data_IF_664813427406
#
_entry.id   IF_664813427406
#
_cell.length_a   1.000
_cell.length_b   1.000
_cell.length_c   1.000
_cell.angle_alpha   90.00
_cell.angle_beta   90.00
_cell.angle_gamma   90.00
#
_symmetry.space_group_name_H-M   'P 1'
#
loop_
_entity.id
_entity.type
_entity.pdbx_description
1 polymer ?
#
# COMPACT_ATOMS: atom_id res chain seq x y z
N UNK A 1 24.40 -37.99 -39.11
CA UNK A 1 23.64 -38.27 -37.55
C UNK A 1 24.93 -37.42 -36.18
N UNK A 2 24.97 -36.02 -35.91
CA UNK A 2 25.57 -35.43 -35.24
C UNK A 2 24.45 -34.44 -34.11
N UNK A 3 23.87 -35.05 -32.91
CA UNK A 3 23.36 -34.21 -32.00
C UNK A 3 23.99 -33.48 -31.21
N UNK A 4 23.57 -32.44 -31.11
CA UNK A 4 24.04 -31.31 -30.09
C UNK A 4 22.93 -30.54 -29.40
N UNK A 5 22.60 -30.88 -28.00
CA UNK A 5 22.23 -30.99 -27.06
C UNK A 5 22.66 -29.24 -26.29
N UNK A 6 22.40 -28.15 -26.72
CA UNK A 6 22.56 -26.90 -25.57
C UNK A 6 21.34 -26.20 -24.76
N UNK A 7 22.12 -26.62 -23.83
CA UNK A 7 21.25 -25.94 -22.73
C UNK A 7 20.36 -24.53 -22.70
N UNK A 8 19.14 -24.34 -22.06
CA UNK A 8 18.56 -23.36 -21.41
C UNK A 8 19.57 -22.85 -20.20
N UNK A 9 19.45 -20.91 -20.56
CA UNK A 9 19.92 -20.31 -19.35
C UNK A 9 18.81 -20.33 -17.83
N UNK A 10 19.17 -20.96 -17.02
CA UNK A 10 18.53 -20.13 -15.88
C UNK A 10 18.05 -18.70 -15.53
N UNK A 11 16.26 -18.81 -15.23
CA UNK A 11 15.65 -17.84 -15.18
C UNK A 11 16.14 -16.77 -13.57
N UNK A 12 16.22 -15.57 -13.36
CA UNK A 12 16.09 -15.36 -11.94
C UNK A 12 14.80 -15.07 -11.51
N UNK A 13 15.26 -15.00 -10.09
CA UNK A 13 13.84 -15.23 -8.90
C UNK A 13 12.87 -14.43 -8.65
N UNK A 14 11.84 -15.25 -9.42
CA UNK A 14 10.39 -14.74 -8.29
C UNK A 14 10.31 -14.51 -7.29
N UNK A 15 9.91 -13.00 -6.87
CA UNK A 15 9.54 -12.79 -5.73
C UNK A 15 7.98 -13.24 -5.30
N UNK A 16 7.98 -13.97 -4.86
CA UNK A 16 6.51 -14.51 -4.46
C UNK A 16 6.06 -14.28 -2.65
N UNK A 17 5.42 -13.22 -2.89
CA UNK A 17 4.76 -13.14 -1.28
C UNK A 17 3.72 -14.01 -1.22
N UNK A 18 3.72 -15.32 -0.22
CA UNK A 18 2.74 -15.90 0.13
C UNK A 18 2.86 -15.83 1.38
N UNK A 19 1.75 -15.45 2.53
CA UNK A 19 1.66 -15.87 3.54
C UNK A 19 0.97 -17.43 3.61
N UNK A 20 1.70 -18.22 4.39
CA UNK A 20 1.77 -19.48 4.35
C UNK A 20 0.49 -19.50 6.36
N UNK A 21 -0.15 -20.73 6.15
CA UNK A 21 -0.67 -21.74 7.00
C UNK A 21 -1.52 -22.36 6.87
N UNK A 22 -2.23 -23.66 6.14
CA UNK A 22 -1.60 -25.03 6.78
C UNK A 22 -2.91 -25.70 7.62
N UNK A 23 -3.84 -26.04 6.89
CA UNK A 23 -4.24 -27.92 6.84
C UNK A 23 -4.97 -28.31 7.83
N UNK A 24 -5.63 -29.23 8.22
CA UNK A 24 -6.55 -29.88 7.51
C UNK A 24 -7.89 -30.66 8.30
N UNK A 25 -8.71 -31.23 7.85
CA UNK A 25 -9.69 -32.23 8.08
C UNK A 25 -11.22 -31.97 8.61
N UNK A 26 -11.72 -32.52 7.68
CA UNK A 26 -13.14 -33.57 7.55
C UNK A 26 -14.47 -33.75 8.30
N UNK A 27 -15.58 -34.29 8.69
CA UNK A 27 -16.69 -33.64 9.07
C UNK A 27 -17.52 -35.01 9.97
N UNK A 28 -17.64 -34.63 10.43
CA UNK A 28 -18.69 -35.91 11.62
C UNK A 28 -20.10 -35.31 12.51
N UNK A 29 -21.06 -35.95 12.01
CA UNK A 29 -22.40 -36.79 12.55
C UNK A 29 -22.89 -35.69 13.90
N UNK A 30 -24.55 -35.75 13.60
CA UNK A 30 -25.67 -35.42 14.52
C UNK A 30 -24.97 -36.22 15.21
N UNK A 31 -25.57 -36.15 16.80
CA UNK A 31 -26.37 -37.21 17.93
C UNK A 31 -27.04 -36.39 18.83
N UNK A 32 -27.87 -37.20 19.36
CA UNK A 32 -29.32 -36.75 20.21
C UNK A 32 -29.21 -36.68 21.43
N UNK A 33 -29.63 -35.57 22.52
CA UNK A 33 -30.49 -35.74 23.87
C UNK A 33 -29.90 -36.05 24.80
N UNK A 34 -29.51 -36.08 25.77
CA UNK A 34 -31.01 -35.53 27.29
C UNK A 34 -30.27 -34.77 28.11
N UNK A 35 -31.33 -34.19 29.04
CA UNK A 35 -31.14 -33.54 30.17
C UNK A 35 -30.40 -34.04 31.14
N UNK A 36 -29.98 -33.50 31.95
CA UNK A 36 -30.10 -33.26 33.81
C UNK A 36 -29.38 -32.25 33.89
N UNK A 37 -30.14 -31.34 35.14
CA UNK A 37 -29.90 -30.43 36.16
C UNK A 37 -27.99 -30.64 36.87
N UNK A 38 -27.60 -29.81 37.30
CA UNK A 38 -26.68 -30.00 38.26
C UNK A 38 -26.28 -28.22 38.72
N UNK A 39 -26.38 -27.78 39.78
CA UNK A 39 -25.83 -26.58 40.90
C UNK A 39 -25.01 -25.91 40.44
N UNK A 40 -25.38 -24.84 40.92
CA UNK A 40 -24.20 -23.22 40.10
C UNK A 40 -23.03 -23.83 41.11
N UNK A 41 -21.66 -23.51 40.68
CA UNK A 41 -20.99 -23.55 41.40
C UNK A 41 -19.93 -22.39 41.33
N UNK A 42 -19.77 -22.71 42.71
CA UNK A 42 -19.16 -20.93 43.40
C UNK A 42 -17.47 -21.10 42.63
N UNK A 43 -17.55 -18.78 41.80
CA UNK A 43 -15.80 -18.68 42.39
C UNK A 43 -14.90 -19.39 41.57
N UNK A 44 -14.34 -19.31 40.27
CA UNK A 44 -13.21 -19.00 40.13
C UNK A 44 -12.81 -18.56 39.07
N UNK A 45 -11.67 -17.28 39.36
CA UNK A 45 -11.64 -15.68 38.59
C UNK A 45 -11.03 -16.57 37.50
N UNK A 46 -11.66 -16.96 36.56
CA UNK A 46 -10.44 -17.12 35.07
C UNK A 46 -10.79 -15.76 34.14
N UNK A 47 -9.65 -14.88 34.48
CA UNK A 47 -9.00 -13.89 33.84
C UNK A 47 -9.49 -14.22 32.20
N UNK A 48 -10.09 -14.02 31.47
CA UNK A 48 -10.34 -14.45 30.19
C UNK A 48 -9.52 -13.44 28.78
N UNK A 49 -8.25 -12.88 29.49
CA UNK A 49 -7.52 -12.06 28.25
C UNK A 49 -5.96 -11.94 28.76
N UNK A 50 -5.70 -12.75 27.85
CA UNK A 50 -3.76 -12.28 27.90
C UNK A 50 -3.29 -11.00 28.32
N UNK A 51 -2.70 -10.75 29.33
CA UNK A 51 -2.41 -9.23 30.03
C UNK A 51 -1.02 -8.87 30.25
N UNK A 52 -0.04 -8.71 28.88
CA UNK A 52 1.15 -9.15 28.84
C UNK A 52 2.02 -8.57 30.00
N UNK A 53 1.18 -6.83 30.35
CA UNK A 53 2.31 -5.93 31.12
C UNK A 53 1.76 -5.88 32.83
N UNK A 54 0.77 -6.78 33.10
CA UNK A 54 0.49 -6.83 34.59
C UNK A 54 1.54 -6.61 35.19
N UNK A 55 2.83 -7.22 34.79
CA UNK A 55 3.89 -7.02 36.22
C UNK A 55 4.39 -5.11 36.07
N UNK A 56 3.97 -4.74 35.05
CA UNK A 56 4.82 -3.53 35.42
C UNK A 56 4.19 -2.19 35.63
N UNK A 57 2.69 -2.61 36.65
CA UNK A 57 2.53 -2.05 37.94
C UNK A 57 2.64 -2.38 38.87
N UNK A 58 3.54 -3.62 39.28
CA UNK A 58 4.60 -4.18 40.24
C UNK A 58 5.71 -3.40 40.34
N UNK A 59 6.28 -3.41 39.12
CA UNK A 59 8.14 -2.92 38.59
C UNK A 59 7.84 -1.33 38.72
N UNK A 60 6.95 -0.89 39.12
CA UNK A 60 6.69 0.78 39.16
C UNK A 60 6.80 1.54 40.59
N UNK A 61 6.13 -0.01 41.17
CA UNK A 61 6.10 0.30 42.74
C UNK A 61 7.25 -0.12 43.18
N UNK A 62 7.89 -1.19 42.75
CA UNK A 62 9.23 -1.27 42.93
C UNK A 62 10.57 -1.07 42.89
N UNK A 63 10.44 -0.13 41.94
CA UNK A 63 11.38 1.07 41.49
C UNK A 63 11.32 2.00 42.75
N UNK A 64 12.35 2.16 43.38
CA UNK A 64 12.85 3.48 44.24
C UNK A 64 13.09 4.50 44.01
N UNK A 65 12.03 5.43 44.47
CA UNK A 65 12.20 6.79 44.22
C UNK A 65 13.68 7.05 44.26
N UNK A 66 13.79 7.97 43.06
CA UNK A 66 15.94 8.29 42.71
C UNK A 66 15.69 9.84 44.02
N UNK A 67 15.95 9.23 45.26
CA UNK A 67 16.49 10.03 46.25
C UNK A 67 17.90 10.00 46.10
N UNK A 68 18.24 10.74 46.22
CA UNK A 68 20.34 11.55 45.85
C UNK A 68 20.51 10.84 45.15
N UNK A 69 20.76 11.58 44.09
CA UNK A 69 21.71 11.81 42.80
C UNK A 69 22.31 13.10 43.41
N UNK A 70 24.02 12.34 44.04
CA UNK A 70 24.66 13.36 44.25
C UNK A 70 24.91 13.93 42.88
N UNK A 71 25.12 15.56 42.48
CA UNK A 71 25.61 15.37 41.44
C UNK A 71 27.34 14.99 41.62
N UNK A 72 27.02 14.02 39.94
CA UNK A 72 28.71 13.39 39.25
C UNK A 72 30.34 14.81 40.18
N UNK A 73 31.05 14.29 40.84
CA UNK A 73 32.36 14.46 40.85
C UNK A 73 32.56 14.92 39.63
N UNK A 74 33.08 16.29 39.49
CA UNK A 74 34.05 16.96 38.17
C UNK A 74 35.13 15.82 37.39
N UNK A 75 35.27 14.88 37.02
CA UNK A 75 36.36 14.26 36.92
C UNK A 75 36.87 15.55 35.45
N UNK A 76 37.37 16.25 35.12
CA UNK A 76 38.53 16.16 34.78
C UNK A 76 38.94 16.54 33.46
N UNK A 77 37.94 17.64 32.80
CA UNK A 77 38.60 17.81 31.37
C UNK A 77 39.85 18.71 31.93
N UNK A 78 41.20 18.56 32.01
CA UNK A 78 42.49 18.66 31.44
C UNK A 78 42.16 20.24 31.08
N UNK A 79 41.85 21.07 31.30
CA UNK A 79 42.50 22.54 30.69
C UNK A 79 43.39 23.44 31.11
N UNK A 80 44.79 22.52 31.19
CA UNK A 80 44.76 23.30 31.95
C UNK A 80 45.76 24.84 31.00
N UNK A 81 45.29 25.49 31.18
CA UNK A 81 45.90 26.97 30.94
C UNK A 81 45.03 28.47 31.34
N UNK A 82 44.97 29.08 32.16
CA UNK A 82 44.61 30.43 32.11
C UNK A 82 43.04 30.45 32.83
N UNK A 83 42.73 30.12 34.09
CA UNK A 83 41.79 31.27 34.68
C UNK A 83 42.44 32.64 35.38
N UNK A 84 42.71 33.84 34.75
CA UNK A 84 42.84 34.98 34.69
C UNK A 84 41.61 35.60 35.57
N UNK A 85 41.72 36.22 36.73
CA UNK A 85 40.62 36.71 37.39
C UNK A 85 41.04 37.95 36.18
N UNK A 86 39.74 38.73 35.98
CA UNK A 86 40.26 40.07 35.04
C UNK A 86 40.85 40.84 35.89
N UNK A 87 42.37 41.47 35.89
CA UNK A 87 42.84 42.61 36.36
C UNK A 87 41.79 43.93 36.01
N UNK A 88 42.59 45.01 37.03
CA UNK A 88 41.28 46.10 36.45
C UNK A 88 41.82 47.01 35.41
N UNK A 89 42.77 46.26 34.74
CA UNK A 89 42.84 46.73 33.65
C UNK A 89 42.07 46.30 32.45
N UNK A 90 41.85 45.18 32.69
CA UNK A 90 41.18 43.98 31.81
C UNK A 90 39.68 44.67 31.79
N UNK A 91 39.33 44.95 33.25
CA UNK A 91 37.76 45.60 33.15
C UNK A 91 37.52 46.60 32.62
N UNK A 92 39.13 47.64 32.67
CA UNK A 92 39.11 48.67 31.87
C UNK A 92 38.85 49.07 30.29
N UNK A 93 39.60 47.81 29.38
CA UNK A 93 39.82 47.46 28.22
C UNK A 93 37.87 47.24 27.70
N UNK A 94 36.98 46.28 28.85
CA UNK A 94 35.95 45.86 28.49
C UNK A 94 35.64 46.73 28.13
N UNK A 95 35.20 47.80 29.73
CA UNK A 95 34.25 49.32 28.94
C UNK A 95 34.66 49.70 28.15
N UNK A 96 35.93 49.68 27.67
CA UNK A 96 36.03 50.91 26.01
C UNK A 96 35.50 50.19 25.14
N UNK A 97 35.85 48.80 25.24
CA UNK A 97 35.29 47.95 24.29
C UNK A 97 33.93 47.93 24.03
N UNK A 98 32.89 48.41 24.97
CA UNK A 98 31.40 47.92 25.03
C UNK A 98 30.99 49.72 25.28
N UNK A 99 31.49 50.54 25.38
CA UNK A 99 31.72 52.37 24.86
C UNK A 99 30.12 52.56 23.96
N UNK A 100 29.97 51.91 22.85
CA UNK A 100 29.18 52.47 21.93
C UNK A 100 28.16 51.71 21.72
N UNK A 101 27.76 50.87 22.66
CA UNK A 101 26.54 50.09 22.51
C UNK A 101 25.18 50.50 23.15
N UNK A 102 24.68 50.79 21.90
CA UNK A 102 23.12 51.94 22.34
C UNK A 102 22.01 50.45 22.95
N UNK A 103 21.46 51.13 24.43
CA UNK A 103 20.44 50.55 24.80
C UNK A 103 19.21 49.90 24.12
N UNK A 104 19.12 48.75 24.40
CA UNK A 104 17.80 47.95 22.94
C UNK A 104 16.38 48.43 23.68
N UNK A 105 15.89 49.64 23.32
CA UNK A 105 14.54 49.85 22.93
C UNK A 105 13.74 48.87 23.78
N UNK A 106 13.30 49.06 25.20
CA UNK A 106 12.13 47.64 25.87
C UNK A 106 11.13 48.05 25.45
N UNK A 107 10.47 49.20 25.17
CA UNK A 107 9.14 49.67 24.65
C UNK A 107 8.39 48.48 24.06
N UNK A 108 8.80 48.27 22.97
CA UNK A 108 8.22 46.87 21.97
C UNK A 108 8.22 45.49 23.08
N UNK A 109 7.17 45.54 23.39
CA UNK A 109 6.80 44.90 24.26
C UNK A 109 7.02 43.37 23.58
N UNK A 110 7.29 42.06 24.71
CA UNK A 110 7.89 40.78 24.47
C UNK A 110 7.22 40.14 23.08
N UNK A 111 7.45 39.35 21.86
CA UNK A 111 6.62 39.21 21.47
C UNK A 111 5.72 37.75 21.53
N UNK A 112 4.77 37.59 21.67
CA UNK A 112 4.90 35.97 22.45
C UNK A 112 5.33 35.36 21.44
N UNK A 113 6.34 34.54 21.79
CA UNK A 113 6.03 32.94 21.17
C UNK A 113 4.96 32.30 20.61
N UNK A 114 4.84 32.29 19.46
CA UNK A 114 3.85 31.88 18.88
C UNK A 114 3.75 30.55 18.52
N UNK A 115 3.89 29.54 19.78
CA UNK A 115 3.93 27.96 19.45
C UNK A 115 2.69 27.60 18.37
N UNK A 116 3.70 27.39 17.47
CA UNK A 116 3.14 26.69 16.60
C UNK A 116 2.80 25.49 16.58
N UNK A 117 1.44 25.40 17.17
CA UNK A 117 0.65 23.96 17.10
C UNK A 117 1.15 23.15 15.89
N UNK A 118 2.24 22.67 15.21
CA UNK A 118 2.35 21.51 14.65
C UNK A 118 0.63 20.68 14.93
N UNK A 119 -0.32 20.40 14.05
CA UNK A 119 -1.15 19.73 13.98
C UNK A 119 -0.26 18.32 13.88
N UNK A 120 -0.57 17.31 15.40
CA UNK A 120 -0.05 16.58 14.92
C UNK A 120 -0.28 15.72 13.85
N UNK A 121 1.16 15.58 13.14
CA UNK A 121 0.22 14.87 11.77
C UNK A 121 -0.12 13.60 12.38
N UNK A 122 -1.06 12.99 11.75
CA UNK A 122 -1.92 12.18 12.09
C UNK A 122 -1.30 10.91 12.03
N UNK A 123 -0.10 10.08 12.37
CA UNK A 123 0.35 9.26 12.32
C UNK A 123 -1.53 7.84 12.41
N UNK A 124 -1.17 7.53 11.04
CA UNK A 124 -2.79 7.07 10.79
C UNK A 124 -2.54 5.93 11.46
N UNK A 125 -3.12 5.21 12.95
CA UNK A 125 -3.11 4.40 13.80
C UNK A 125 -2.97 2.88 12.62
N UNK A 126 -2.06 1.81 12.96
CA UNK A 126 -2.34 0.80 12.37
C UNK A 126 -3.53 0.19 12.24
N UNK A 127 -4.76 0.41 13.25
CA UNK A 127 -6.06 0.28 13.20
C UNK A 127 -6.77 0.75 11.95
N UNK A 128 -6.29 2.11 11.54
CA UNK A 128 -6.94 3.01 10.24
C UNK A 128 -6.43 2.36 9.16
N UNK A 129 -5.49 1.98 8.70
CA UNK A 129 -4.71 1.12 7.94
C UNK A 129 -5.57 -0.19 7.49
N UNK A 130 -5.90 -1.45 8.71
CA UNK A 130 -6.40 -2.41 8.58
C UNK A 130 -7.89 -1.64 8.36
N UNK A 131 -8.59 -0.85 8.62
CA UNK A 131 -9.93 -0.50 8.67
C UNK A 131 -10.07 -0.21 7.00
N UNK A 132 -8.87 0.72 6.20
CA UNK A 132 -8.97 0.71 5.04
C UNK A 132 -8.74 -0.20 4.26
N UNK A 133 -7.92 -0.97 4.50
CA UNK A 133 -7.88 -2.46 4.10
C UNK A 133 -8.87 -3.56 3.90
N UNK A 134 -9.72 -3.70 5.24
CA UNK A 134 -10.80 -4.25 4.94
C UNK A 134 -12.01 -3.43 4.11
N UNK A 135 -11.80 -1.87 4.60
CA UNK A 135 -12.77 -0.96 3.68
C UNK A 135 -12.55 -1.53 2.06
N UNK A 136 -11.80 -2.04 1.64
CA UNK A 136 -10.99 -2.16 -0.01
C UNK A 136 -11.57 -3.49 0.03
N UNK A 137 -11.54 -4.27 0.71
CA UNK A 137 -12.12 -5.83 0.41
C UNK A 137 -13.53 -5.86 0.30
N UNK A 138 -14.32 -5.33 1.42
CA UNK A 138 -15.45 -5.12 1.56
C UNK A 138 -16.20 -4.26 0.59
N UNK A 139 -15.96 -3.11 0.14
CA UNK A 139 -15.97 -2.54 -1.07
C UNK A 139 -15.69 -3.11 -2.65
N UNK A 140 -15.54 -4.05 -2.25
CA UNK A 140 -15.25 -4.48 -4.18
C UNK A 140 -14.24 -4.44 -4.34
N UNK A 141 -13.03 -4.26 -4.22
CA UNK A 141 -11.85 -4.32 -4.14
C UNK A 141 -11.10 -5.57 -4.87
N UNK A 142 -11.84 -6.32 -6.18
CA UNK A 142 -11.79 -7.40 -6.40
C UNK A 142 -10.17 -7.72 -6.70
N UNK A 143 -9.64 -7.97 -5.69
CA UNK A 143 -7.59 -8.78 -5.62
C UNK A 143 -7.34 -8.66 -7.17
N UNK A 144 -6.58 -8.35 -7.64
CA UNK A 144 -5.78 -8.74 -8.60
C UNK A 144 -4.64 -9.02 -8.80
N UNK A 145 -4.04 -10.03 -8.98
CA UNK A 145 -2.98 -10.59 -8.53
C UNK A 145 -2.06 -10.32 -10.08
N UNK A 146 -1.08 -9.30 -10.26
CA UNK A 146 -0.20 -8.68 -10.80
C UNK A 146 1.04 -9.45 -11.35
N UNK A 147 1.31 -9.81 -12.91
CA UNK A 147 2.81 -10.56 -13.30
C UNK A 147 3.30 -9.09 -14.40
N UNK A 148 4.00 -8.33 -13.53
CA UNK A 148 4.79 -8.00 -14.67
C UNK A 148 6.34 -8.38 -15.23
N UNK A 149 6.96 -9.01 -16.93
CA UNK A 149 8.09 -8.87 -17.21
C UNK A 149 8.76 -7.84 -17.43
N UNK A 150 9.79 -7.76 -18.13
CA UNK A 150 10.53 -6.48 -19.15
C UNK A 150 9.94 -6.10 -20.09
N UNK A 151 8.49 -7.40 -20.94
CA UNK A 151 8.25 -7.09 -22.00
C UNK A 151 6.49 -7.20 -21.45
N UNK A 152 6.35 -8.00 -21.18
CA UNK A 152 4.99 -8.87 -20.60
C UNK A 152 4.23 -8.43 -19.33
N UNK A 153 3.00 -7.71 -19.31
CA UNK A 153 1.98 -7.47 -18.28
C UNK A 153 0.84 -8.77 -18.49
N UNK A 154 0.69 -9.20 -17.31
CA UNK A 154 -0.78 -9.69 -17.30
C UNK A 154 -1.50 -9.78 -15.48
N UNK A 155 -2.67 -9.72 -15.99
CA UNK A 155 -3.18 -9.59 -14.49
C UNK A 155 -4.43 -10.49 -14.32
N UNK A 156 -5.06 -11.17 -12.95
CA UNK A 156 -6.33 -11.92 -12.84
C UNK A 156 -6.81 -11.54 -11.40
N UNK A 157 -8.01 -11.40 -11.25
CA UNK A 157 -8.82 -11.69 -10.80
C UNK A 157 -7.87 -12.86 -9.59
N UNK A 158 -7.93 -12.42 -8.08
CA UNK A 158 -7.49 -13.26 -7.39
C UNK A 158 -8.94 -15.02 -7.27
N UNK A 159 -8.11 -16.07 -7.85
CA UNK A 159 -8.62 -17.22 -7.73
C UNK A 159 -9.28 -17.82 -8.80
N UNK A 160 -8.52 -16.76 -9.89
CA UNK A 160 -8.55 -17.59 -11.63
C UNK A 160 -8.03 -18.72 -11.89
N UNK A 161 -8.65 -19.35 -12.46
CA UNK A 161 -7.69 -20.34 -12.76
C UNK A 161 -6.50 -20.00 -13.69
N UNK A 162 -5.28 -20.58 -13.21
CA UNK A 162 -3.79 -19.81 -14.07
C UNK A 162 -4.22 -20.71 -15.35
N UNK A 163 -4.91 -21.65 -15.79
CA UNK A 163 -5.31 -22.07 -17.19
C UNK A 163 -5.90 -20.88 -18.22
N UNK A 164 -6.81 -20.12 -17.47
CA UNK A 164 -7.36 -19.26 -18.34
C UNK A 164 -6.56 -18.45 -18.16
N UNK A 165 -5.93 -17.71 -17.77
CA UNK A 165 -4.59 -16.66 -18.03
C UNK A 165 -3.97 -17.23 -18.70
N UNK A 166 -3.13 -18.11 -18.67
CA UNK A 166 -2.55 -19.31 -20.25
C UNK A 166 -3.07 -18.96 -21.77
N UNK A 167 -4.46 -19.47 -21.40
CA UNK A 167 -4.89 -19.36 -22.70
C UNK A 167 -5.46 -18.03 -23.13
N UNK A 168 -5.70 -16.91 -22.31
CA UNK A 168 -5.30 -15.51 -22.62
C UNK A 168 -4.13 -15.16 -23.19
N UNK A 169 -3.10 -15.19 -22.50
CA UNK A 169 -1.16 -15.09 -22.78
C UNK A 169 -1.18 -15.52 -24.53
N UNK A 170 -2.15 -16.51 -24.12
CA UNK A 170 -2.07 -17.50 -26.27
C UNK A 170 -3.09 -16.96 -26.38
N UNK A 171 -3.88 -15.73 -26.54
CA UNK A 171 -4.87 -15.47 -27.54
C UNK A 171 -6.09 -16.27 -28.10
N UNK A 172 -6.30 -17.30 -27.47
CA UNK A 172 -7.17 -18.44 -27.81
C UNK A 172 -8.30 -18.31 -27.12
N UNK A 173 -8.63 -17.20 -27.07
CA UNK A 173 -10.03 -16.45 -26.62
C UNK A 173 -10.31 -15.58 -27.94
N UNK A 174 -11.44 -15.55 -28.64
CA UNK A 174 -11.55 -14.68 -30.24
C UNK A 174 -11.71 -13.76 -29.35
N UNK A 175 -11.13 -12.67 -29.93
CA UNK A 175 -11.58 -10.70 -29.92
C UNK A 175 -12.63 -10.98 -30.26
N UNK A 176 -13.54 -10.01 -29.46
CA UNK A 176 -14.94 -9.48 -30.29
C UNK A 176 -15.27 -8.06 -30.72
N UNK A 177 -14.53 -7.29 -29.82
CA UNK A 177 -14.30 -5.78 -29.84
C UNK A 177 -13.00 -5.31 -29.49
N UNK A 178 -12.39 -4.03 -30.46
CA UNK A 178 -11.22 -3.41 -30.01
C UNK A 178 -11.82 -2.11 -30.23
N UNK A 179 -10.95 -1.26 -29.29
CA UNK A 179 -10.87 -0.11 -29.22
C UNK A 179 -9.24 0.68 -29.05
N UNK A 180 -8.93 1.79 -30.00
CA UNK A 180 -7.53 2.23 -30.19
C UNK A 180 -7.68 3.71 -29.62
N UNK A 181 -6.49 3.43 -28.85
CA UNK A 181 -6.31 4.64 -27.43
C UNK A 181 -4.92 5.57 -28.62
N UNK A 182 -4.53 5.46 -29.53
CA UNK A 182 -3.36 5.95 -30.02
C UNK A 182 -3.78 7.66 -30.02
N UNK A 183 -2.52 8.14 -29.31
CA UNK A 183 -2.44 9.61 -29.59
C UNK A 183 -3.73 10.39 -28.94
N UNK A 184 -4.52 9.55 -27.91
CA UNK A 184 -5.33 9.91 -26.89
C UNK A 184 -4.87 10.26 -25.73
N UNK A 185 -5.22 11.60 -24.77
CA UNK A 185 -4.68 12.43 -23.88
C UNK A 185 -5.13 11.18 -22.75
N UNK A 186 -4.54 10.76 -21.68
CA UNK A 186 -5.09 10.21 -20.30
C UNK A 186 -6.12 9.86 -19.94
N UNK A 187 -6.99 11.63 -19.60
CA UNK A 187 -8.24 11.51 -19.33
C UNK A 187 -9.26 11.06 -20.48
N UNK A 188 -8.97 11.53 -21.93
CA UNK A 188 -9.66 10.81 -22.60
C UNK A 188 -9.67 9.61 -22.98
N UNK A 189 -8.53 8.74 -22.98
CA UNK A 189 -8.44 7.43 -23.03
C UNK A 189 -8.71 6.80 -22.15
N UNK A 190 -9.13 7.10 -20.41
CA UNK A 190 -9.82 7.07 -19.78
C UNK A 190 -11.22 6.36 -19.79
N UNK A 191 -12.08 7.66 -20.55
CA UNK A 191 -13.38 7.78 -20.41
C UNK A 191 -13.95 6.72 -22.07
N UNK A 192 -12.61 6.70 -22.98
CA UNK A 192 -13.28 5.89 -23.77
C UNK A 192 -13.26 4.09 -23.34
N UNK A 193 -11.85 4.15 -22.85
CA UNK A 193 -12.14 2.62 -22.47
C UNK A 193 -13.03 2.52 -21.21
N UNK A 194 -13.98 3.50 -20.59
CA UNK A 194 -14.47 2.96 -19.40
C UNK A 194 -15.86 2.40 -20.34
N UNK A 195 -16.25 3.72 -21.18
CA UNK A 195 -17.40 3.46 -22.16
C UNK A 195 -17.47 2.09 -23.32
N UNK A 196 -16.20 1.76 -23.55
CA UNK A 196 -16.01 1.02 -24.58
C UNK A 196 -16.46 -0.52 -23.66
N UNK A 197 -15.82 -0.57 -22.39
CA UNK A 197 -15.39 -2.12 -21.63
C UNK A 197 -17.04 -2.03 -21.19
N UNK A 198 -17.81 -0.77 -20.91
CA UNK A 198 -19.41 -0.97 -20.30
C UNK A 198 -20.13 -1.05 -21.25
N UNK A 199 -19.97 -0.84 -22.96
CA UNK A 199 -21.11 -1.27 -23.83
C UNK A 199 -20.83 -2.75 -24.13
N UNK A 200 -19.20 -3.35 -24.24
CA UNK A 200 -18.83 -4.85 -24.14
C UNK A 200 -19.33 -5.57 -23.54
N UNK A 201 -19.50 -5.08 -22.40
CA UNK A 201 -20.10 -5.74 -21.16
C UNK A 201 -21.97 -5.85 -21.22
N UNK A 202 -22.28 -5.40 -21.94
CA UNK A 202 -23.74 -5.32 -22.16
C UNK A 202 -23.76 -6.02 -23.55
N UNK A 203 -23.19 -6.05 -24.28
CA UNK A 203 -23.41 -7.04 -25.20
C UNK A 203 -22.84 -8.50 -24.76
N UNK A 204 -22.45 -8.91 -24.33
CA UNK A 204 -21.88 -9.75 -23.34
C UNK A 204 -20.67 -10.32 -24.24
N UNK A 205 -19.78 -9.18 -24.69
CA UNK A 205 -18.39 -9.77 -25.33
C UNK A 205 -17.77 -9.89 -24.44
N UNK A 206 -16.81 -11.63 -24.69
CA UNK A 206 -16.46 -12.11 -23.41
C UNK A 206 -14.67 -11.54 -23.50
N UNK A 207 -13.82 -11.52 -24.84
CA UNK A 207 -12.59 -10.92 -25.02
C UNK A 207 -12.39 -9.60 -25.87
N UNK A 208 -11.76 -8.83 -25.61
CA UNK A 208 -11.62 -7.31 -26.25
C UNK A 208 -10.50 -7.51 -26.09
N UNK A 209 -9.93 -6.04 -26.96
CA UNK A 209 -8.49 -5.94 -27.24
C UNK A 209 -8.45 -4.57 -27.23
N UNK A 210 -7.46 -4.10 -26.62
CA UNK A 210 -7.20 -2.79 -26.15
C UNK A 210 -6.24 -2.07 -26.91
N UNK A 211 -5.83 -1.44 -27.64
CA UNK A 211 -4.69 -0.75 -28.24
C UNK A 211 -4.00 0.75 -27.77
N UNK A 212 -3.20 0.30 -27.26
CA UNK A 212 -2.86 1.76 -26.37
C UNK A 212 -1.42 2.30 -27.31
N UNK A 213 -0.81 1.58 -28.08
CA UNK A 213 0.64 2.16 -28.92
C UNK A 213 1.67 1.90 -27.98
N UNK A 214 2.96 1.77 -28.50
CA UNK A 214 4.03 1.66 -27.98
C UNK A 214 4.67 2.98 -27.44
N UNK A 215 4.03 4.11 -27.06
CA UNK A 215 4.83 5.23 -26.70
C UNK A 215 5.33 6.59 -27.39
N UNK A 216 5.49 5.77 -28.68
CA UNK A 216 6.28 6.97 -29.68
C UNK A 216 5.99 8.12 -29.81
N UNK A 217 4.70 8.19 -29.32
CA UNK A 217 4.07 9.77 -29.81
C UNK A 217 3.99 10.32 -28.71
N UNK A 218 4.53 10.16 -27.33
CA UNK A 218 4.44 10.70 -25.69
C UNK A 218 5.92 11.80 -25.94
N UNK A 219 6.07 12.70 -25.84
CA UNK A 219 6.91 13.68 -25.20
C UNK A 219 8.54 13.39 -24.83
N UNK A 220 7.96 12.22 -24.16
CA UNK A 220 9.60 11.43 -23.41
C UNK A 220 9.67 10.43 -23.66
N UNK A 221 9.02 9.67 -25.49
CA UNK A 221 8.74 8.32 -25.67
C UNK A 221 8.25 7.30 -24.68
N UNK A 222 7.72 7.43 -23.52
CA UNK A 222 7.25 6.61 -22.45
C UNK A 222 6.37 6.06 -22.53
N UNK A 223 5.70 5.12 -22.33
CA UNK A 223 4.23 4.38 -22.89
C UNK A 223 3.57 4.52 -21.51
N UNK A 224 2.88 5.99 -21.79
CA UNK A 224 2.18 6.56 -20.08
C UNK A 224 0.90 5.35 -20.14
N UNK A 225 0.53 5.44 -21.28
CA UNK A 225 -1.00 4.68 -21.30
C UNK A 225 -1.10 3.79 -20.58
N UNK A 226 0.01 2.69 -20.82
CA UNK A 226 0.05 0.84 -20.64
C UNK A 226 0.44 1.23 -19.10
N UNK A 227 0.73 2.09 -18.57
CA UNK A 227 0.97 1.85 -17.11
C UNK A 227 -0.60 2.14 -16.90
N UNK A 228 -1.25 3.59 -16.79
CA UNK A 228 -2.23 3.90 -16.47
C UNK A 228 -3.26 2.51 -17.06
N UNK A 229 -3.51 1.63 -18.04
CA UNK A 229 -4.63 1.03 -18.62
C UNK A 229 -4.48 -0.14 -17.24
N UNK A 230 -3.04 -0.10 -16.86
CA UNK A 230 -2.83 -1.52 -15.76
C UNK A 230 -3.63 -1.09 -14.53
N UNK A 231 -3.47 0.32 -13.82
CA UNK A 231 -4.24 0.99 -13.09
C UNK A 231 -5.42 0.99 -13.04
N UNK A 232 -6.36 1.56 -14.20
CA UNK A 232 -7.94 1.10 -14.49
C UNK A 232 -8.35 0.01 -14.38
N UNK A 233 -7.34 -1.21 -14.61
CA UNK A 233 -7.87 -2.48 -15.09
C UNK A 233 -8.24 -2.76 -13.33
N UNK A 234 -7.71 -2.54 -12.13
CA UNK A 234 -7.39 -2.57 -11.34
C UNK A 234 -8.26 -1.99 -10.21
N UNK A 235 -8.93 -1.11 -9.80
CA UNK A 235 -9.73 0.33 -9.51
C UNK A 235 -11.04 0.37 -10.20
N UNK A 236 -11.40 0.76 -9.30
CA UNK A 236 -13.31 0.53 -9.62
C UNK A 236 -12.94 1.89 -10.66
N UNK A 237 -13.79 2.56 -12.07
CA UNK A 237 -15.40 1.65 -11.73
C UNK A 237 -15.05 0.14 -12.88
N UNK A 238 -13.98 0.06 -13.36
CA UNK A 238 -13.66 -0.96 -14.82
C UNK A 238 -13.18 -2.49 -13.89
N UNK A 239 -12.90 -2.25 -12.81
CA UNK A 239 -12.28 -3.73 -11.93
C UNK A 239 -13.61 -4.41 -11.71
N UNK A 240 -14.69 -3.67 -11.63
CA UNK A 240 -16.05 -4.62 -11.70
C UNK A 240 -16.29 -5.38 -12.93
N UNK A 241 -15.91 -5.53 -14.68
CA UNK A 241 -16.09 -5.76 -15.32
C UNK A 241 -15.03 -6.88 -15.85
N UNK A 242 -13.43 -6.06 -15.21
CA UNK A 242 -12.45 -6.85 -15.97
C UNK A 242 -12.21 -8.35 -15.18
N UNK A 243 -12.12 -9.30 -15.53
CA UNK A 243 -11.96 -10.69 -14.90
C UNK A 243 -10.30 -11.08 -14.90
N UNK A 244 -9.83 -10.90 -16.70
CA UNK A 244 -8.15 -11.03 -16.62
C UNK A 244 -7.63 -10.07 -18.01
N UNK A 245 -6.43 -9.51 -17.45
CA UNK A 245 -5.66 -8.92 -18.87
C UNK A 245 -4.51 -9.76 -19.13
N UNK A 246 -4.17 -9.66 -20.70
CA UNK A 246 -2.61 -9.97 -20.96
C UNK A 246 -2.06 -9.25 -22.11
N UNK A 247 -1.04 -8.76 -22.18
CA UNK A 247 -0.23 -8.24 -23.27
C UNK A 247 -0.64 -8.63 -24.47
N UNK A 248 -0.91 -8.48 -25.65
CA UNK A 248 -1.56 -8.91 -26.74
C UNK A 248 -0.23 -10.03 -27.17
N UNK A 249 -0.39 -10.60 -28.55
CA UNK A 249 0.39 -11.26 -29.05
C UNK A 249 1.01 -10.36 -29.75
N UNK A 250 2.29 -10.46 -30.54
CA UNK A 250 3.38 -9.74 -31.50
C UNK A 250 2.29 -9.03 -32.73
N UNK A 251 0.93 -10.73 -33.61
CA UNK A 251 -0.15 -10.46 -34.41
C UNK A 251 -1.00 -9.51 -33.97
N UNK A 252 -1.27 -9.18 -32.68
CA UNK A 252 -2.32 -8.31 -32.52
C UNK A 252 -2.40 -6.68 -31.82
N UNK A 253 -0.75 -6.67 -31.55
CA UNK A 253 -0.01 -5.21 -31.69
C UNK A 253 1.21 -5.82 -30.13
N UNK A 254 1.12 -7.03 -29.67
CA UNK A 254 2.32 -6.88 -29.31
C UNK A 254 2.32 -6.36 -27.48
N UNK A 255 2.94 -5.52 -27.35
CA UNK A 255 3.24 -4.69 -26.01
C UNK A 255 2.55 -3.53 -25.83
N UNK A 256 2.07 -2.99 -27.06
CA UNK A 256 1.12 -1.67 -27.13
C UNK A 256 0.00 -2.27 -27.31
N UNK A 257 -0.70 -3.62 -27.06
CA UNK A 257 -2.07 -4.01 -26.75
C UNK A 257 -2.07 -5.34 -25.73
N UNK A 258 -3.54 -4.90 -25.04
CA UNK A 258 -3.88 -5.58 -24.19
C UNK A 258 -5.07 -6.54 -24.38
N UNK A 259 -5.47 -7.93 -24.21
CA UNK A 259 -6.51 -8.44 -24.55
C UNK A 259 -6.98 -8.71 -22.62
N UNK A 260 -8.19 -7.90 -22.98
CA UNK A 260 -8.75 -7.63 -21.91
C UNK A 260 -10.30 -9.13 -21.64
N UNK A 261 -10.32 -9.83 -20.73
CA UNK A 261 -11.34 -10.65 -20.32
C UNK A 261 -12.04 -9.88 -19.48
N UNK A 262 -13.52 -9.85 -20.13
CA UNK A 262 -14.80 -10.13 -18.96
C UNK A 262 -15.50 -10.76 -18.39
N UNK A 263 -16.05 -10.25 -17.44
CA UNK A 263 -16.72 -11.24 -16.35
C UNK A 263 -18.31 -11.15 -17.44
N UNK A 264 -18.34 -12.91 -17.16
CA UNK A 264 -19.86 -12.97 -17.52
C UNK A 264 -21.26 -12.02 -17.10
N UNK A 265 -21.81 -11.32 -18.23
CA UNK A 265 -23.22 -10.96 -17.83
C UNK A 265 -24.22 -12.03 -17.38
N UNK A 266 -23.72 -12.82 -16.05
CA UNK A 266 -25.02 -13.84 -15.44
C UNK A 266 -26.31 -12.65 -15.28
N UNK A 267 -27.35 -13.20 -16.14
CA UNK A 267 -28.55 -12.49 -15.93
C UNK A 267 -28.95 -12.01 -14.70
N UNK A 268 -28.76 -12.26 -13.04
CA UNK A 268 -28.51 -11.16 -12.35
C UNK A 268 -28.26 -9.97 -13.00
N UNK A 269 -29.40 -8.66 -12.77
CA UNK A 269 -29.79 -7.80 -12.71
C UNK A 269 -28.41 -6.57 -13.36
N UNK A 270 -28.51 -5.81 -14.15
CA UNK A 270 -27.42 -4.97 -14.68
C UNK A 270 -26.77 -4.10 -13.70
N UNK A 271 -25.56 -4.20 -13.02
CA UNK A 271 -25.27 -3.55 -12.40
C UNK A 271 -25.56 -2.32 -11.57
N UNK A 272 -26.56 -1.95 -11.19
CA UNK A 272 -26.93 -0.26 -10.54
C UNK A 272 -25.66 0.24 -10.39
N UNK A 273 -25.48 1.54 -10.93
CA UNK A 273 -24.39 2.45 -10.69
C UNK A 273 -24.62 3.23 -9.75
N UNK A 274 -24.01 3.38 -8.28
CA UNK A 274 -24.66 3.98 -7.11
C UNK A 274 -24.79 5.51 -7.27
N UNK A 275 -24.04 6.29 -8.91
CA UNK A 275 -24.74 7.35 -8.87
C UNK A 275 -25.80 8.28 -9.63
N UNK A 276 -26.43 8.21 -9.15
CA UNK A 276 -28.05 9.23 -9.43
C UNK A 276 -29.04 9.42 -8.24
N UNK A 277 -28.03 10.90 -7.63
CA UNK A 277 -29.15 11.60 -6.74
C UNK A 277 -28.07 13.51 -6.79
#
# INVERSE_FOLDING_TARGET
MSGFMRGFPERPSCVRMVVSQGETMTPRKKASRHSLLRAPRKNASSRPFYTPFQELTQRLKESQPLDSLQPPDETTISAAAVESFPTEDDAALFREAVADVVPVDQSHGRVPLIKQYRRPTQVLSDDDEVRAHLSALIGGAVGFEISCSDEYIDGAVIGLSPKILAKLRRGEFSCQAYVDLHGRNRVEAERTVIDFLRTCFARDQRCVLIVSGRGRNSENREPVLKEELIHWFTRSPLNRWVLAFSTARPRDGGTGAFYVLLRRSSGKAPLISPTGW
#
